data_IF_745354567454
#
_entry.id   IF_745354567454
#
_cell.length_a   1.000
_cell.length_b   1.000
_cell.length_c   1.000
_cell.angle_alpha   90.00
_cell.angle_beta   90.00
_cell.angle_gamma   90.00
#
_symmetry.space_group_name_H-M   'P 1'
#
loop_
_entity.id
_entity.type
_entity.pdbx_description
1 polymer ?
#
# COMPACT_ATOMS: atom_id res chain seq x y z
N UNK A 1 15.39 -19.83 7.14
CA UNK A 1 13.86 -18.95 7.17
C UNK A 1 13.79 -18.10 5.97
N UNK A 2 12.63 -18.23 5.42
CA UNK A 2 12.56 -17.04 4.33
C UNK A 2 12.56 -15.31 4.94
N UNK A 3 12.85 -14.46 4.38
CA UNK A 3 12.64 -13.20 5.34
C UNK A 3 11.12 -12.57 5.04
N UNK A 4 11.02 -11.84 5.88
CA UNK A 4 9.63 -11.40 6.44
C UNK A 4 9.60 -10.56 4.72
N UNK A 5 8.43 -10.39 4.36
CA UNK A 5 8.18 -9.46 2.98
C UNK A 5 8.10 -8.27 3.23
N UNK A 6 8.46 -7.51 2.16
CA UNK A 6 7.97 -6.08 1.71
C UNK A 6 6.59 -5.88 1.28
N UNK A 7 5.97 -5.11 2.13
CA UNK A 7 4.17 -4.81 1.11
C UNK A 7 5.24 -3.28 0.44
N UNK A 8 4.49 -3.14 -0.70
CA UNK A 8 5.03 -1.95 -1.39
C UNK A 8 3.58 -1.36 -1.93
N UNK A 9 3.38 -0.59 -1.84
CA UNK A 9 1.98 0.23 -2.25
C UNK A 9 2.49 1.18 -3.44
N UNK A 10 1.90 1.08 -4.90
CA UNK A 10 2.29 1.72 -5.98
C UNK A 10 1.09 2.78 -6.28
N UNK A 11 1.31 3.97 -6.48
CA UNK A 11 0.57 4.66 -6.46
C UNK A 11 0.11 5.11 -8.30
N UNK A 12 -1.17 5.48 -8.49
CA UNK A 12 -1.59 5.28 -9.90
C UNK A 12 -1.13 6.56 -10.84
N UNK A 13 -0.34 7.57 -10.55
CA UNK A 13 0.29 8.46 -10.31
C UNK A 13 2.44 8.53 -10.66
N UNK A 14 2.74 7.24 -9.95
CA UNK A 14 3.92 6.78 -9.88
C UNK A 14 4.33 5.80 -11.49
N UNK A 15 3.24 5.29 -12.19
CA UNK A 15 3.53 4.94 -13.42
C UNK A 15 4.06 5.82 -15.10
N UNK A 16 4.35 6.57 -15.25
CA UNK A 16 5.50 7.53 -15.77
C UNK A 16 6.28 6.43 -16.87
N UNK A 17 6.35 7.07 -18.22
CA UNK A 17 7.52 6.68 -19.23
C UNK A 17 9.13 6.19 -18.69
N UNK A 18 8.90 6.68 -17.44
CA UNK A 18 10.27 7.22 -16.34
C UNK A 18 10.58 6.08 -15.64
N UNK A 19 9.41 5.58 -14.91
CA UNK A 19 9.13 4.85 -13.73
C UNK A 19 9.67 3.55 -14.16
N UNK A 20 10.58 3.05 -13.05
CA UNK A 20 10.75 1.65 -13.06
C UNK A 20 10.75 0.73 -11.71
N UNK A 21 9.58 0.98 -11.01
CA UNK A 21 9.15 1.06 -10.14
C UNK A 21 8.53 -0.95 -9.95
N UNK A 22 8.40 -1.33 -11.22
CA UNK A 22 8.04 -2.76 -11.98
C UNK A 22 9.78 -3.23 -12.34
N UNK A 23 10.59 -2.52 -12.57
CA UNK A 23 11.73 -3.41 -12.98
C UNK A 23 12.24 -3.77 -11.89
N UNK A 24 12.37 -2.68 -11.05
CA UNK A 24 12.71 -2.84 -9.07
C UNK A 24 12.53 -3.91 -8.53
N UNK A 25 10.87 -4.32 -8.67
CA UNK A 25 10.44 -5.66 -8.18
C UNK A 25 11.02 -6.57 -8.60
N UNK A 26 11.02 -6.58 -9.96
CA UNK A 26 11.27 -7.91 -10.68
C UNK A 26 13.11 -8.16 -9.93
N UNK A 27 13.65 -7.45 -10.09
CA UNK A 27 15.07 -7.31 -9.48
C UNK A 27 15.23 -8.22 -8.30
N UNK A 28 14.64 -7.24 -6.84
CA UNK A 28 14.09 -7.86 -5.53
C UNK A 28 13.74 -9.34 -5.52
N UNK A 29 12.76 -9.89 -6.76
CA UNK A 29 12.58 -10.84 -6.96
C UNK A 29 13.43 -11.88 -7.10
N UNK A 30 14.28 -11.56 -7.99
CA UNK A 30 15.45 -11.96 -8.61
C UNK A 30 16.33 -12.34 -7.93
N UNK A 31 16.83 -11.20 -6.71
CA UNK A 31 17.41 -11.29 -5.33
C UNK A 31 16.65 -12.26 -4.43
N UNK A 32 15.74 -12.66 -4.44
CA UNK A 32 15.14 -13.59 -3.37
C UNK A 32 14.80 -13.02 -2.26
N UNK A 33 14.16 -11.27 -2.52
CA UNK A 33 13.28 -11.00 -1.71
C UNK A 33 11.73 -10.99 -1.53
N UNK A 34 10.95 -11.48 -0.79
CA UNK A 34 9.58 -11.62 -0.72
C UNK A 34 8.76 -10.01 -1.20
N UNK A 35 8.30 -9.82 -2.27
CA UNK A 35 7.60 -8.81 -2.19
C UNK A 35 5.84 -9.05 -2.26
N UNK A 36 4.96 -7.88 -1.64
CA UNK A 36 3.56 -8.31 -1.98
C UNK A 36 3.22 -6.63 -2.48
N UNK A 37 2.70 -6.66 -3.37
CA UNK A 37 2.44 -5.28 -3.72
C UNK A 37 0.61 -4.60 -3.84
N UNK A 38 0.39 -3.77 -3.60
CA UNK A 38 -0.27 -3.01 -3.61
C UNK A 38 -0.64 -1.97 -4.30
N UNK A 39 -1.59 -1.72 -5.42
CA UNK A 39 -1.67 -0.96 -6.60
C UNK A 39 -2.94 0.03 -6.04
N UNK A 40 -3.00 1.49 -6.86
CA UNK A 40 -4.58 2.28 -6.88
C UNK A 40 -4.95 2.07 -8.16
N UNK A 41 -5.54 3.29 -8.21
CA UNK A 41 -6.31 3.15 -9.28
C UNK A 41 -7.08 4.20 -9.77
N UNK A 42 -7.29 5.60 -9.17
CA UNK A 42 -8.68 6.88 -9.31
C UNK A 42 -8.64 7.20 -10.10
N UNK A 43 -7.35 7.61 -10.75
CA UNK A 43 -7.55 8.51 -11.68
C UNK A 43 -8.22 7.79 -12.91
N UNK A 44 -7.87 6.30 -13.52
CA UNK A 44 -8.23 5.19 -14.00
C UNK A 44 -9.36 4.98 -13.79
N UNK A 45 -10.14 4.89 -12.80
CA UNK A 45 -11.38 4.67 -12.38
C UNK A 45 -12.45 5.83 -12.83
N UNK A 46 -12.09 7.31 -12.54
CA UNK A 46 -12.58 8.04 -12.71
C UNK A 46 -12.69 8.65 -14.33
N UNK A 47 -11.62 8.12 -14.79
CA UNK A 47 -11.95 8.28 -16.41
C UNK A 47 -13.25 6.91 -16.97
N UNK A 48 -13.35 6.41 -16.42
CA UNK A 48 -14.09 5.12 -16.81
C UNK A 48 -15.53 5.22 -16.29
N UNK A 49 -15.73 5.97 -15.37
CA UNK A 49 -17.00 6.56 -14.46
C UNK A 49 -17.15 7.55 -15.97
N UNK A 50 -16.50 8.13 -15.95
CA UNK A 50 -16.71 9.76 -17.09
C UNK A 50 -17.44 8.97 -18.28
N UNK A 51 -16.55 7.92 -19.05
CA UNK A 51 -17.19 7.48 -20.37
C UNK A 51 -18.39 6.43 -19.97
N UNK A 52 -18.91 5.97 -18.87
CA UNK A 52 -20.01 5.37 -18.64
C UNK A 52 -21.47 6.87 -18.42
N UNK A 53 -20.67 8.31 -18.26
CA UNK A 53 -22.12 9.14 -17.87
C UNK A 53 -22.07 9.49 -16.35
N UNK A 54 -21.10 8.07 -15.35
CA UNK A 54 -21.36 8.65 -14.04
C UNK A 54 -20.11 9.83 -13.92
N UNK A 55 -20.38 10.95 -13.35
CA UNK A 55 -19.24 11.76 -12.68
C UNK A 55 -19.11 11.16 -11.23
N UNK A 56 -17.39 11.27 -11.45
CA UNK A 56 -17.02 10.78 -9.69
C UNK A 56 -17.40 11.77 -8.90
N UNK A 57 -17.70 11.49 -7.47
CA UNK A 57 -18.03 12.28 -6.70
C UNK A 57 -16.70 11.56 -5.37
N UNK A 58 -16.17 12.84 -4.53
CA UNK A 58 -15.66 12.76 -3.43
C UNK A 58 -16.09 13.32 -2.62
N UNK A 59 -15.73 12.48 -1.04
CA UNK A 59 -16.13 13.14 -0.23
C UNK A 59 -14.72 12.80 1.09
N UNK A 60 -14.36 13.78 1.85
CA UNK A 60 -13.20 13.48 2.49
C UNK A 60 -11.93 12.86 2.01
N UNK A 61 -11.62 13.32 0.53
CA UNK A 61 -10.82 12.24 -0.21
C UNK A 61 -10.93 10.73 -0.48
N UNK A 62 -12.38 10.34 -0.27
CA UNK A 62 -12.72 9.00 -0.58
C UNK A 62 -13.84 8.97 -1.10
N UNK A 63 -13.70 8.02 -2.74
CA UNK A 63 -14.68 8.16 -3.64
C UNK A 63 -16.05 7.53 -2.70
N UNK A 64 -17.24 8.54 -3.26
CA UNK A 64 -18.39 7.65 -3.09
C UNK A 64 -18.48 6.80 -4.21
N UNK A 65 -19.12 5.58 -3.28
CA UNK A 65 -18.97 4.16 -4.17
C UNK A 65 -20.94 3.80 -4.47
N UNK A 66 -21.84 4.18 -5.34
CA UNK A 66 -23.10 3.63 -5.59
C UNK A 66 -22.94 2.53 -6.09
N UNK A 67 -24.16 1.92 -6.32
CA UNK A 67 -24.10 0.36 -7.25
C UNK A 67 -23.63 0.24 -8.63
N UNK A 68 -23.75 1.21 -9.09
CA UNK A 68 -23.04 1.53 -10.63
C UNK A 68 -21.59 1.32 -10.29
N UNK A 69 -21.33 2.86 -9.51
CA UNK A 69 -19.90 2.98 -9.58
C UNK A 69 -19.39 1.71 -9.11
N UNK A 70 -19.47 1.03 -8.13
CA UNK A 70 -18.84 -0.03 -7.67
C UNK A 70 -18.30 -0.91 -9.06
N UNK A 71 -19.80 -1.44 -9.93
CA UNK A 71 -19.12 -2.36 -10.99
C UNK A 71 -18.22 -1.71 -11.49
N UNK A 72 -17.80 -0.23 -11.69
CA UNK A 72 -16.98 0.01 -12.76
C UNK A 72 -15.82 0.11 -11.79
N UNK A 73 -15.83 0.14 -10.27
CA UNK A 73 -14.18 -0.10 -9.64
C UNK A 73 -13.92 -1.39 -9.57
N UNK A 74 -14.77 -2.33 -9.38
CA UNK A 74 -14.33 -3.47 -9.11
C UNK A 74 -13.80 -4.09 -10.84
N UNK A 75 -14.42 -3.79 -11.89
CA UNK A 75 -13.84 -4.10 -13.39
C UNK A 75 -12.58 -3.60 -13.61
N UNK A 76 -12.10 -2.05 -13.36
CA UNK A 76 -11.22 -1.65 -13.26
C UNK A 76 -10.28 -1.82 -12.30
N UNK A 77 -9.82 -2.01 -11.12
CA UNK A 77 -9.18 -2.31 -10.48
C UNK A 77 -8.64 -3.99 -10.91
N UNK A 78 -9.31 -4.71 -10.99
CA UNK A 78 -9.27 -6.12 -11.24
C UNK A 78 -8.97 -6.50 -12.19
N UNK A 79 -9.90 -6.06 -13.14
CA UNK A 79 -9.77 -6.57 -14.38
C UNK A 79 -8.57 -5.61 -15.44
N UNK A 80 -8.91 -4.34 -14.93
CA UNK A 80 -7.58 -3.34 -16.29
C UNK A 80 -6.33 -3.21 -15.57
N UNK A 81 -6.45 -3.06 -14.39
CA UNK A 81 -5.04 -2.44 -13.70
C UNK A 81 -4.10 -3.36 -12.96
N UNK A 82 -4.79 -3.95 -12.35
CA UNK A 82 -4.24 -5.18 -11.65
C UNK A 82 -3.48 -6.47 -13.04
N UNK A 83 -4.55 -6.75 -13.96
CA UNK A 83 -3.75 -7.16 -15.43
C UNK A 83 -2.34 -6.83 -16.14
N UNK A 84 -2.67 -5.34 -16.00
CA UNK A 84 -1.89 -4.56 -16.51
C UNK A 84 -0.57 -4.72 -16.25
N UNK A 85 -0.51 -4.21 -14.79
CA UNK A 85 0.55 -4.65 -13.84
C UNK A 85 1.11 -5.98 -14.12
N UNK A 86 0.30 -7.00 -13.95
CA UNK A 86 0.74 -8.38 -13.58
C UNK A 86 1.56 -8.85 -14.86
N UNK A 87 0.98 -8.52 -16.57
CA UNK A 87 1.61 -8.33 -17.76
C UNK A 87 2.94 -7.37 -17.61
N UNK A 88 2.98 -6.79 -16.97
CA UNK A 88 3.96 -5.83 -17.69
C UNK A 88 5.36 -6.30 -16.44
N UNK A 89 4.73 -7.12 -15.54
CA UNK A 89 5.74 -7.85 -14.98
C UNK A 89 6.63 -9.06 -15.57
N UNK A 90 5.29 -9.65 -16.00
CA UNK A 90 5.79 -11.06 -16.57
C UNK A 90 6.53 -10.75 -17.92
N UNK A 91 6.33 -9.41 -18.76
CA UNK A 91 7.32 -8.87 -19.46
C UNK A 91 9.21 -8.56 -19.34
N UNK A 92 8.61 -7.99 -18.25
CA UNK A 92 10.17 -7.71 -17.70
C UNK A 92 10.72 -8.84 -16.84
N UNK A 93 10.40 -10.40 -16.93
CA UNK A 93 10.57 -11.38 -16.68
C UNK A 93 10.59 -12.10 -15.42
N UNK A 94 9.41 -10.92 -14.69
CA UNK A 94 9.26 -11.39 -13.12
C UNK A 94 7.82 -12.68 -13.06
N UNK A 95 8.04 -12.95 -11.98
CA UNK A 95 7.06 -13.73 -11.71
C UNK A 95 5.12 -13.22 -10.84
N UNK A 96 4.46 -13.07 -11.60
CA UNK A 96 3.39 -12.23 -10.82
C UNK A 96 2.24 -12.93 -10.60
N UNK A 97 1.23 -12.82 -9.31
CA UNK A 97 -0.20 -13.02 -9.55
C UNK A 97 -1.19 -12.08 -9.13
N UNK A 98 -2.29 -11.96 -10.05
CA UNK A 98 -2.92 -10.77 -9.33
C UNK A 98 -4.31 -11.25 -8.86
N UNK A 99 -4.49 -10.73 -7.91
CA UNK A 99 -5.73 -10.76 -6.68
C UNK A 99 -6.06 -9.74 -6.34
N UNK A 100 -7.40 -9.68 -5.76
CA UNK A 100 -8.31 -8.57 -4.99
C UNK A 100 -8.10 -9.14 -3.33
N UNK A 101 -8.45 -7.98 -2.63
CA UNK A 101 -8.74 -8.60 -1.25
C UNK A 101 -10.19 -9.66 -1.04
N UNK A 102 -10.76 -9.71 -2.75
CA UNK A 102 -12.00 -10.62 -2.35
C UNK A 102 -11.51 -12.07 -2.18
N UNK A 103 -10.51 -12.18 -3.31
CA UNK A 103 -9.22 -13.41 -3.30
C UNK A 103 -9.07 -14.08 -2.29
N UNK A 104 -10.07 -15.75 -1.89
CA UNK A 104 -9.55 -16.55 -0.96
C UNK A 104 -9.32 -16.12 0.41
N UNK A 105 -10.75 -14.98 0.62
CA UNK A 105 -11.33 -14.12 1.86
C UNK A 105 -10.07 -13.52 2.71
N UNK A 106 -9.34 -12.78 1.77
CA UNK A 106 -7.59 -12.03 2.06
C UNK A 106 -8.56 -10.93 2.98
N UNK A 107 -9.38 -10.00 2.35
CA UNK A 107 -10.00 -9.00 2.99
C UNK A 107 -11.29 -9.32 3.49
N UNK A 108 -12.03 -8.68 5.12
CA UNK A 108 -13.29 -8.78 4.99
C UNK A 108 -13.15 -7.29 5.65
N UNK A 109 -14.58 -6.94 5.10
CA UNK A 109 -15.28 -5.64 5.56
C UNK A 109 -16.13 -5.13 5.82
N UNK A 110 -16.99 -4.04 6.82
CA UNK A 110 -18.15 -3.69 6.79
C UNK A 110 -18.02 -2.03 6.41
N UNK A 111 -19.39 -1.64 5.63
CA UNK A 111 -19.70 -0.49 5.14
C UNK A 111 -19.01 0.76 6.52
N UNK A 112 -18.53 1.56 5.61
CA UNK A 112 -17.51 2.58 7.07
C UNK A 112 -18.32 4.08 7.09
N UNK A 113 -19.41 4.34 6.15
CA UNK A 113 -20.50 5.37 6.30
C UNK A 113 -21.18 5.15 5.00
N UNK A 114 -22.46 5.02 6.07
CA UNK A 114 -23.67 5.27 4.63
C UNK A 114 -23.92 6.27 3.58
N UNK A 115 -22.72 7.24 3.99
CA UNK A 115 -22.67 8.62 2.82
C UNK A 115 -22.30 8.38 1.96
N UNK A 116 -21.17 7.44 2.23
CA UNK A 116 -20.01 6.94 1.10
C UNK A 116 -20.48 5.93 0.32
N UNK A 117 -21.65 5.25 0.50
CA UNK A 117 -21.83 3.75 -0.58
C UNK A 117 -21.36 2.27 -0.04
N UNK A 118 -20.58 1.93 -0.87
CA UNK A 118 -20.22 0.47 -0.88
C UNK A 118 -18.43 0.72 -1.23
N UNK A 119 -18.30 1.69 0.55
CA UNK A 119 -16.75 2.26 0.67
C UNK A 119 -16.73 1.47 2.32
N UNK A 120 -15.85 0.51 2.29
CA UNK A 120 -15.30 -0.32 3.30
C UNK A 120 -14.17 0.05 3.80
N UNK A 121 -14.70 -0.46 5.52
CA UNK A 121 -14.00 0.03 6.26
C UNK A 121 -12.79 -1.71 6.99
N UNK A 122 -11.80 -2.17 6.91
CA UNK A 122 -11.55 -3.59 6.74
C UNK A 122 -11.51 -4.03 8.61
N UNK A 123 -12.26 -4.85 8.48
CA UNK A 123 -12.39 -5.70 9.82
C UNK A 123 -11.47 -6.84 10.17
N UNK A 124 -11.46 -7.64 9.57
CA UNK A 124 -10.24 -8.68 8.73
C UNK A 124 -9.54 -8.78 7.82
N UNK A 125 -8.09 -9.38 8.39
CA UNK A 125 -7.40 -9.94 7.42
C UNK A 125 -6.90 -11.60 7.08
N UNK A 126 -7.08 -12.26 6.14
CA UNK A 126 -6.24 -13.19 6.44
C UNK A 126 -5.20 -13.37 5.31
N UNK A 127 -3.57 -13.83 6.08
CA UNK A 127 -2.36 -13.56 5.05
C UNK A 127 -2.20 -14.84 4.33
N UNK A 128 -2.99 -16.08 4.64
CA UNK A 128 -2.58 -17.23 4.45
C UNK A 128 -2.91 -17.09 2.23
N UNK A 129 -3.89 -16.94 1.86
CA UNK A 129 -3.47 -16.58 0.39
C UNK A 129 -2.16 -15.92 -0.10
N UNK A 130 -1.62 -14.59 0.45
CA UNK A 130 -0.25 -14.35 0.03
C UNK A 130 0.50 -15.04 0.47
N UNK A 131 0.57 -15.31 1.86
CA UNK A 131 1.74 -16.67 2.10
C UNK A 131 1.90 -17.32 0.92
N UNK A 132 0.88 -18.58 0.67
CA UNK A 132 0.79 -19.18 0.01
C UNK A 132 1.27 -19.05 -1.73
N UNK A 133 1.37 -17.89 -2.48
CA UNK A 133 1.77 -16.94 -3.75
C UNK A 133 3.09 -16.89 -3.18
N UNK A 134 3.96 -16.10 -2.01
CA UNK A 134 5.33 -16.42 -1.44
C UNK A 134 5.97 -17.30 -1.73
N UNK A 135 5.23 -18.05 -1.12
CA UNK A 135 6.10 -19.89 -1.07
C UNK A 135 6.02 -20.60 -2.15
N UNK A 136 5.61 -20.23 -3.38
CA UNK A 136 5.73 -20.06 -4.64
C UNK A 136 7.06 -19.61 -5.73
N UNK A 137 6.88 -18.19 -4.78
CA UNK A 137 8.04 -17.26 -5.51
C UNK A 137 7.48 -16.26 -6.24
N UNK A 138 6.18 -16.42 -6.25
CA UNK A 138 5.38 -15.43 -7.18
C UNK A 138 5.31 -13.67 -6.40
N UNK A 139 5.15 -13.00 -7.23
CA UNK A 139 5.04 -11.52 -6.29
C UNK A 139 3.42 -11.58 -6.56
N UNK A 140 2.42 -11.67 -5.06
CA UNK A 140 0.88 -10.97 -5.10
C UNK A 140 0.66 -9.49 -5.51
N UNK A 141 0.15 -9.20 -6.47
CA UNK A 141 -0.19 -7.82 -6.72
C UNK A 141 -1.74 -8.04 -6.38
N UNK A 142 -1.97 -6.73 -5.56
CA UNK A 142 -2.79 -7.13 -5.00
C UNK A 142 -4.36 -5.75 -5.51
N UNK A 143 -5.42 -5.58 -5.68
CA UNK A 143 -5.92 -5.13 -5.89
C UNK A 143 -7.23 -4.49 -4.77
N UNK A 144 -7.57 -2.94 -4.41
CA UNK A 144 -7.68 -2.90 -2.77
C UNK A 144 -9.63 -2.79 -3.18
N UNK A 145 -10.06 -3.98 -2.66
CA UNK A 145 -11.28 -4.07 -2.91
C UNK A 145 -11.57 -5.70 -1.36
N UNK A 146 -12.32 -5.45 -0.84
CA UNK A 146 -12.66 -6.17 0.53
C UNK A 146 -14.19 -7.01 0.10
N UNK A 147 -14.36 -8.20 0.94
CA UNK A 147 -15.61 -8.97 1.07
C UNK A 147 -16.44 -7.91 2.15
N UNK A 148 -17.71 -7.74 1.70
CA UNK A 148 -18.29 -7.45 3.00
C UNK A 148 -18.91 -8.68 3.86
N UNK A 149 -18.88 -8.51 5.04
CA UNK A 149 -18.76 -9.28 6.53
C UNK A 149 -19.83 -9.99 6.40
N UNK A 150 -20.21 -11.44 6.73
CA UNK A 150 -21.56 -12.15 7.18
C UNK A 150 -22.24 -11.24 8.11
N UNK A 151 -23.20 -10.36 7.74
CA UNK A 151 -24.07 -9.65 8.38
C UNK A 151 -25.70 -9.82 8.86
N UNK A 152 -25.66 -10.55 7.66
CA UNK A 152 -27.17 -10.96 7.38
C UNK A 152 -27.87 -9.90 6.44
N UNK A 153 -27.37 -8.62 6.13
CA UNK A 153 -28.07 -8.32 4.83
C UNK A 153 -28.20 -8.67 3.83
N UNK A 154 -28.83 -7.62 2.84
CA UNK A 154 -28.72 -8.65 0.94
C UNK A 154 -27.25 -7.71 0.82
N UNK A 155 -26.68 -7.62 1.04
CA UNK A 155 -25.15 -6.87 0.69
C UNK A 155 -24.27 -7.65 1.23
N UNK A 156 -24.73 -8.98 2.64
CA UNK A 156 -23.59 -9.99 2.64
C UNK A 156 -22.57 -10.51 1.52
N UNK A 157 -21.31 -10.61 1.61
CA UNK A 157 -20.52 -10.71 0.74
C UNK A 157 -20.38 -10.44 -0.40
N UNK A 158 -21.14 -9.45 -0.61
CA UNK A 158 -20.56 -8.26 -1.58
C UNK A 158 -19.54 -7.68 -1.57
N UNK A 159 -18.87 -7.16 -2.66
CA UNK A 159 -17.92 -6.32 -3.08
C UNK A 159 -17.89 -4.77 -1.61
N UNK A 160 -16.84 -4.80 -1.44
CA UNK A 160 -16.75 -2.64 -0.69
C UNK A 160 -14.99 -2.31 -1.29
N UNK A 161 -15.08 -1.19 -1.68
CA UNK A 161 -14.00 -0.35 -2.50
C UNK A 161 -13.15 0.26 -1.13
N UNK A 162 -12.13 -0.05 -0.96
CA UNK A 162 -10.97 0.56 -0.26
C UNK A 162 -10.20 1.08 -0.58
N UNK A 163 -10.11 2.21 0.58
CA UNK A 163 -8.62 2.77 0.34
C UNK A 163 -7.86 2.01 0.02
N UNK A 164 -6.21 2.13 -1.43
CA UNK A 164 -5.45 0.92 -1.32
C UNK A 164 -4.33 1.43 -0.68
N UNK A 165 -4.45 2.63 0.27
CA UNK A 165 -2.83 2.84 1.13
C UNK A 165 -3.70 2.24 2.59
N UNK A 166 -4.46 2.40 3.17
CA UNK A 166 -5.11 1.37 4.32
C UNK A 166 -5.28 -0.43 3.76
N UNK A 167 -4.84 -0.55 2.69
CA UNK A 167 -5.68 -2.16 2.55
C UNK A 167 -3.30 -2.05 2.27
N UNK A 168 -2.71 -1.31 2.57
CA UNK A 168 -1.30 -1.70 2.31
C UNK A 168 -0.68 -1.64 3.86
N UNK A 169 -1.26 -0.91 4.62
CA UNK A 169 -1.18 -0.83 5.59
C UNK A 169 -1.42 -1.69 7.13
N UNK A 170 -2.62 -2.71 6.70
CA UNK A 170 -3.31 -3.74 6.82
C UNK A 170 -2.59 -5.19 6.56
N UNK A 171 -2.46 -5.18 5.24
CA UNK A 171 -1.48 -6.26 4.95
C UNK A 171 -0.05 -6.27 5.31
N UNK A 172 0.50 -5.18 5.61
CA UNK A 172 1.85 -4.97 6.14
C UNK A 172 1.64 -5.60 7.73
N UNK A 173 1.05 -5.14 8.38
CA UNK A 173 0.63 -5.39 9.70
C UNK A 173 0.17 -7.33 10.00
N UNK A 174 -0.35 -7.32 9.16
CA UNK A 174 -1.13 -9.13 9.16
C UNK A 174 0.20 -10.39 8.06
N UNK A 175 0.84 -9.59 7.97
CA UNK A 175 2.27 -10.36 7.48
C UNK A 175 3.27 -9.93 7.94
N UNK A 176 3.41 -9.40 9.43
CA UNK A 176 4.30 -8.74 9.91
C UNK A 176 5.73 -8.33 9.16
N UNK A 177 5.31 -7.64 8.33
CA UNK A 177 6.19 -7.36 6.55
C UNK A 177 7.71 -6.40 7.42
N UNK A 178 8.80 -6.86 6.84
CA UNK A 178 10.25 -5.68 6.69
C UNK A 178 10.26 -4.77 6.64
N UNK A 179 9.18 -3.89 6.37
CA UNK A 179 8.86 -2.86 5.82
C UNK A 179 7.71 -2.75 4.92
N UNK A 180 6.97 -1.29 5.30
CA UNK A 180 5.95 -0.92 4.21
C UNK A 180 6.31 0.40 3.52
N UNK A 181 6.70 -0.02 2.11
CA UNK A 181 6.82 1.17 1.28
C UNK A 181 6.06 1.85 0.67
N UNK A 182 5.61 2.99 0.63
CA UNK A 182 4.83 3.54 -0.41
C UNK A 182 5.69 4.45 -1.58
N UNK A 183 5.49 4.42 -2.66
CA UNK A 183 5.73 4.85 -4.10
C UNK A 183 4.97 5.81 -4.30
N UNK A 184 5.13 6.74 -3.81
CA UNK A 184 4.21 8.20 -4.59
C UNK A 184 4.92 9.66 -5.38
N UNK A 185 3.77 10.32 -5.83
CA UNK A 185 4.41 11.30 -6.42
C UNK A 185 5.26 12.76 -5.62
N UNK A 186 5.48 12.47 -4.49
CA UNK A 186 5.85 13.85 -4.18
C UNK A 186 6.90 13.23 -2.91
N UNK A 187 7.73 13.85 -3.11
CA UNK A 187 9.52 13.89 -2.21
C UNK A 187 9.50 13.00 -0.80
N UNK A 188 8.39 12.62 0.16
CA UNK A 188 8.03 12.44 1.51
C UNK A 188 7.56 13.37 1.93
N UNK A 189 7.34 13.17 3.50
CA UNK A 189 6.57 14.27 4.24
C UNK A 189 7.44 15.55 4.51
N UNK A 190 6.66 16.27 4.45
CA UNK A 190 6.83 18.16 4.43
C UNK A 190 6.94 18.27 5.79
N UNK A 191 8.01 18.88 6.59
CA UNK A 191 7.49 20.17 7.14
C UNK A 191 7.04 21.16 7.19
N UNK A 192 6.81 22.40 8.03
CA UNK A 192 6.05 23.07 7.81
C UNK A 192 6.95 24.29 7.10
N UNK A 193 8.17 24.50 6.96
CA UNK A 193 8.82 24.91 5.89
C UNK A 193 8.92 24.23 4.09
N UNK A 194 8.22 23.30 3.79
CA UNK A 194 8.08 22.54 3.31
C UNK A 194 8.90 21.84 2.44
N UNK A 195 10.14 21.46 3.71
CA UNK A 195 11.12 20.40 3.14
C UNK A 195 10.74 19.71 3.74
N UNK A 196 11.15 18.11 2.99
CA UNK A 196 11.35 16.60 3.18
C UNK A 196 11.84 16.56 4.53
N UNK A 197 11.07 15.75 5.83
CA UNK A 197 12.09 14.96 7.07
C UNK A 197 12.40 14.10 6.40
N UNK A 198 13.75 13.67 6.37
CA UNK A 198 14.55 12.61 6.26
C UNK A 198 13.62 11.13 7.08
N UNK A 199 13.64 11.52 8.38
CA UNK A 199 13.29 10.67 9.55
C UNK A 199 12.92 11.03 10.54
N UNK A 200 11.52 10.16 10.76
CA UNK A 200 10.49 10.63 11.81
C UNK A 200 10.85 8.94 12.55
N UNK A 201 10.38 9.20 14.29
CA UNK A 201 9.94 8.43 15.20
C UNK A 201 8.63 8.31 14.78
N UNK A 202 8.21 6.96 15.52
CA UNK A 202 6.65 6.40 15.72
C UNK A 202 5.47 7.79 16.37
N UNK A 203 6.49 8.47 17.49
CA UNK A 203 5.32 9.06 18.48
C UNK A 203 5.26 10.39 17.54
N UNK A 204 6.37 10.57 16.72
CA UNK A 204 6.68 12.33 16.24
C UNK A 204 5.57 12.49 14.66
N UNK A 205 5.45 11.16 14.24
CA UNK A 205 4.43 10.69 12.97
C UNK A 205 3.22 11.14 13.77
N UNK A 206 2.94 10.31 14.70
CA UNK A 206 1.44 10.72 15.45
C UNK A 206 1.34 11.84 15.61
N UNK A 207 1.98 12.63 16.23
CA UNK A 207 1.40 14.01 16.05
C UNK A 207 1.54 15.12 15.45
N UNK A 208 2.61 14.75 14.02
CA UNK A 208 2.08 15.28 12.47
C UNK A 208 0.83 15.04 11.69
N UNK A 209 0.33 13.39 11.97
CA UNK A 209 -1.10 13.62 12.00
C UNK A 209 -2.32 14.20 12.86
N UNK A 210 -1.98 14.54 13.71
CA UNK A 210 -2.81 15.11 14.61
C UNK A 210 -2.67 16.73 14.72
N UNK A 211 -1.50 17.44 14.12
CA UNK A 211 -1.48 18.77 13.95
C UNK A 211 -1.75 19.55 13.10
N UNK A 212 -2.60 18.90 11.96
CA UNK A 212 -3.43 19.16 10.83
C UNK A 212 -1.99 19.88 9.57
N UNK A 213 -0.51 19.71 10.24
CA UNK A 213 0.07 19.48 9.24
C UNK A 213 0.25 18.89 7.91
N UNK A 214 -0.32 17.38 7.82
CA UNK A 214 -0.56 16.83 7.17
C UNK A 214 -1.67 16.83 6.24
N UNK A 215 -2.18 17.00 4.84
CA UNK A 215 -3.26 16.82 3.92
C UNK A 215 -3.36 16.29 3.13
N UNK A 216 -4.30 15.95 2.78
CA UNK A 216 -5.03 15.29 1.81
C UNK A 216 -4.71 14.07 1.75
N UNK A 217 -4.10 13.38 0.38
CA UNK A 217 -3.92 11.65 0.30
C UNK A 217 -2.70 11.78 1.12
N UNK A 218 -2.05 12.42 2.36
CA UNK A 218 -0.79 12.27 3.11
C UNK A 218 -1.96 11.61 4.44
N UNK A 219 -2.54 11.77 4.34
CA UNK A 219 -3.43 11.52 5.94
C UNK A 219 -3.61 9.65 5.92
N UNK A 220 -4.21 9.66 4.79
CA UNK A 220 -4.31 7.91 4.73
C UNK A 220 -3.00 7.01 4.97
N UNK A 221 -1.52 7.69 3.88
CA UNK A 221 -0.51 7.44 3.69
C UNK A 221 0.15 7.05 5.25
N UNK A 222 0.43 8.29 5.85
CA UNK A 222 0.51 8.55 7.19
C UNK A 222 -0.27 7.53 8.21
N UNK A 223 -1.07 7.30 8.12
CA UNK A 223 -2.20 6.26 9.03
C UNK A 223 -1.87 4.94 8.98
N UNK A 224 -1.63 4.88 7.57
CA UNK A 224 -1.37 3.37 7.00
C UNK A 224 0.24 2.94 7.65
N UNK A 225 1.08 3.73 7.25
CA UNK A 225 2.31 3.29 8.14
C UNK A 225 2.64 3.55 9.37
N UNK A 226 1.54 3.97 10.41
CA UNK A 226 1.75 3.83 11.80
C UNK A 226 1.14 2.30 11.93
N UNK A 227 -0.42 2.16 10.91
CA UNK A 227 -0.26 0.95 11.13
C UNK A 227 0.06 -0.52 11.43
N UNK A 228 0.89 -0.33 9.70
CA UNK A 228 2.44 -1.50 9.72
C UNK A 228 2.77 -1.18 10.83
N UNK A 229 3.53 0.16 11.52
CA UNK A 229 4.42 -0.02 12.52
C UNK A 229 4.80 -0.80 13.74
N UNK A 230 3.38 -0.87 13.89
CA UNK A 230 2.65 -1.82 14.76
C UNK A 230 3.61 -2.82 14.97
N UNK A 231 3.81 -3.47 13.77
CA UNK A 231 4.47 -5.13 13.86
C UNK A 231 5.59 -4.97 12.86
N UNK A 232 6.08 -3.82 11.80
CA UNK A 232 6.91 -3.24 11.62
C UNK A 232 7.85 -2.40 11.33
N UNK A 233 9.42 -2.73 11.33
CA UNK A 233 10.73 -1.74 12.18
C UNK A 233 10.46 -0.23 11.47
N UNK A 234 10.40 -0.44 10.45
CA UNK A 234 10.09 0.79 9.17
C UNK A 234 9.17 0.69 8.65
N UNK A 235 8.99 1.73 8.07
CA UNK A 235 8.15 2.44 7.04
C UNK A 235 8.26 3.66 6.06
N UNK A 236 8.24 3.24 4.98
CA UNK A 236 8.55 4.62 3.95
C UNK A 236 7.96 4.94 3.00
N UNK A 237 7.88 6.75 3.03
CA UNK A 237 7.63 7.46 2.04
C UNK A 237 8.45 7.81 1.05
N UNK A 238 8.60 7.52 -0.68
CA UNK A 238 9.26 7.79 -1.66
C UNK A 238 8.78 8.09 -2.79
N UNK A 239 9.60 9.04 -3.27
CA UNK A 239 9.29 9.69 -5.00
C UNK A 239 9.26 8.41 -5.69
N UNK A 240 8.79 7.78 -5.81
CA UNK A 240 8.62 6.60 -7.35
C UNK A 240 8.54 6.59 -8.55
N UNK A 241 8.84 7.82 -8.69
CA UNK A 241 8.96 8.12 -10.47
C UNK A 241 10.61 8.59 -10.52
N UNK A 242 11.69 8.57 -9.67
CA UNK A 242 12.98 8.42 -9.71
C UNK A 242 13.54 7.06 -9.93
N UNK A 243 14.17 6.72 -11.06
CA UNK A 243 14.95 5.23 -11.60
C UNK A 243 15.64 4.63 -10.24
N UNK A 244 14.88 3.81 -10.04
CA UNK A 244 15.80 3.16 -9.19
C UNK A 244 15.38 3.59 -7.54
N UNK A 245 14.12 3.82 -7.50
CA UNK A 245 14.06 4.48 -6.06
C UNK A 245 13.87 3.64 -5.11
N UNK A 246 13.11 2.57 -5.45
CA UNK A 246 12.66 1.34 -4.62
C UNK A 246 14.07 0.19 -4.39
N UNK A 247 14.41 0.37 -5.37
CA UNK A 247 15.99 -0.80 -4.96
C UNK A 247 16.54 0.03 -3.88
N UNK A 248 17.19 1.33 -4.40
CA UNK A 248 18.12 2.16 -3.16
C UNK A 248 17.37 2.23 -2.16
N UNK A 249 15.88 2.67 -1.62
CA UNK A 249 15.24 2.13 -0.63
C UNK A 249 15.01 1.31 0.06
N UNK A 250 15.46 0.29 -0.49
CA UNK A 250 15.50 -1.43 0.11
C UNK A 250 17.15 -2.06 0.22
N UNK A 251 17.97 -0.90 -0.58
CA UNK A 251 19.43 -0.82 0.12
C UNK A 251 19.77 -0.23 1.38
N UNK A 252 18.97 0.92 1.95
CA UNK A 252 18.91 1.61 3.03
C UNK A 252 19.68 3.13 2.59
N UNK A 253 19.39 3.31 1.00
CA UNK A 253 19.76 4.47 0.71
C UNK A 253 18.43 5.96 1.20
N UNK A 254 18.83 6.85 1.23
CA UNK A 254 17.99 7.35 2.24
C UNK A 254 17.27 8.33 0.85
N UNK A 255 16.04 7.96 0.58
CA UNK A 255 14.99 8.86 -0.40
C UNK A 255 13.65 8.85 0.44
N UNK A 256 13.60 10.03 0.60
CA UNK A 256 12.50 10.67 1.04
C UNK A 256 12.44 10.10 2.42
N UNK A 257 11.14 10.14 3.35
CA UNK A 257 11.18 9.76 4.64
C UNK A 257 10.72 8.08 5.03
N UNK A 258 11.86 8.07 6.36
CA UNK A 258 11.69 6.95 6.89
C UNK A 258 11.33 6.99 7.99
N UNK A 259 10.11 6.47 8.79
CA UNK A 259 9.28 6.16 9.66
C UNK A 259 9.92 5.10 10.37
N UNK A 260 10.11 5.39 12.11
CA UNK A 260 10.69 4.15 12.33
C UNK A 260 9.58 3.63 13.66
N UNK A 261 9.38 2.15 13.72
CA UNK A 261 8.78 1.68 14.70
C UNK A 261 9.53 1.31 16.17
N UNK A 262 9.40 0.87 17.21
CA UNK A 262 9.97 0.91 18.80
C UNK A 262 10.67 0.02 18.15
N UNK A 263 10.44 -1.31 17.72
CA UNK A 263 11.28 -2.42 17.29
C UNK A 263 12.51 -2.48 17.19
N UNK A 264 12.66 -1.12 16.19
CA UNK A 264 13.75 -0.78 15.59
C UNK A 264 14.84 -0.09 16.66
N UNK A 265 14.05 0.59 17.49
CA UNK A 265 15.54 1.69 18.85
C UNK A 265 15.74 0.41 20.12
N UNK A 266 15.79 -1.52 19.82
CA UNK A 266 16.23 -1.54 20.85
C UNK A 266 17.61 -2.40 20.51
N UNK A 267 17.71 -2.35 19.12
CA UNK A 267 19.41 -3.17 18.46
C UNK A 267 20.29 -1.71 18.85
N UNK A 268 19.70 -0.60 18.52
CA UNK A 268 21.07 0.58 18.43
C UNK A 268 21.52 0.93 19.61
N UNK A 269 21.20 0.14 20.81
CA UNK A 269 21.52 0.40 22.66
C UNK A 269 22.54 -0.17 22.72
N UNK A 270 23.44 -1.04 21.54
CA UNK A 270 24.64 -1.94 21.89
C UNK A 270 25.74 -0.66 22.25
N UNK A 271 26.53 -0.50 23.24
CA UNK A 271 27.94 -0.03 23.82
C UNK A 271 28.32 -0.54 22.80
N UNK A 272 29.48 0.46 22.11
CA UNK A 272 30.74 0.15 21.51
C UNK A 272 31.49 -0.95 22.51
N UNK A 273 32.09 -1.73 21.74
CA UNK A 273 33.21 -2.65 23.13
C UNK A 273 34.19 -1.75 23.86
N UNK A 274 34.15 -1.18 24.87
CA UNK A 274 35.14 -0.91 25.62
C UNK A 274 36.63 -1.75 25.08
N UNK A 275 37.55 -0.10 24.51
CA UNK A 275 38.99 -0.42 24.12
C UNK A 275 39.50 -0.28 25.13
N UNK A 276 39.40 -1.06 26.41
CA UNK A 276 40.88 -0.88 27.63
C UNK A 276 41.80 -1.90 27.83
N UNK A 277 42.93 -1.65 26.98
CA UNK A 277 44.44 -1.99 27.37
C UNK A 277 44.82 -3.56 27.69
#
# INVERSE_FOLDING_TARGET
MPGLPIVVKIGGSTLGSHDTSLKDLVTLQKEGVDVVVVHGGGNVISQWMQRQGLPPRFVNGLRVTDAPSLEIVVAVLTGLINKELVSQVHGLGGRAIGISGIDGGLLEAHVADPELGYVGEISQVDSRPLKAILDTGYIPVVAPLAMQGHDGSDHSGGALNINGDTVAGELAHALDAARLIFLTDVGGIMDAGGRVIPRLDRRRAGLLSRSGVIQGGMIPKLAACLRALERSPTADIIDGRRPGALLECVRGVASGTTIIGEAALGSLSGNPPDSAR
#
